data_IF_101582924103
#
_entry.id   IF_101582924103
#
_cell.length_a   1.000
_cell.length_b   1.000
_cell.length_c   1.000
_cell.angle_alpha   90.00
_cell.angle_beta   90.00
_cell.angle_gamma   90.00
#
_symmetry.space_group_name_H-M   'P 1'
#
loop_
_entity.id
_entity.type
_entity.pdbx_description
1 polymer ?
#
# COMPACT_ATOMS: atom_id res chain seq x y z
N UNK A 1 30.78 29.35 -60.30
CA UNK A 1 31.65 29.59 -58.94
C UNK A 1 31.27 28.87 -57.61
N UNK A 2 31.19 27.67 -57.54
CA UNK A 2 32.02 27.34 -56.55
C UNK A 2 31.99 27.68 -55.29
N UNK A 3 31.31 26.84 -54.11
CA UNK A 3 31.33 25.34 -53.89
C UNK A 3 31.37 24.47 -52.64
N UNK A 4 31.71 23.68 -52.40
CA UNK A 4 31.14 22.34 -50.93
C UNK A 4 31.78 22.44 -49.93
N UNK A 5 31.32 21.80 -48.95
CA UNK A 5 32.11 21.11 -47.85
C UNK A 5 31.50 21.41 -46.64
N UNK A 6 31.17 20.65 -45.82
CA UNK A 6 31.35 18.78 -45.52
C UNK A 6 32.19 18.70 -44.45
N UNK A 7 32.03 18.72 -43.39
CA UNK A 7 32.92 18.13 -42.00
C UNK A 7 32.55 17.37 -40.63
N UNK A 8 31.69 16.45 -41.45
CA UNK A 8 32.00 15.46 -39.88
C UNK A 8 33.22 15.15 -39.20
N UNK A 9 33.34 15.02 -38.25
CA UNK A 9 34.74 14.73 -37.36
C UNK A 9 34.11 13.82 -36.01
N UNK A 10 34.24 12.56 -37.03
CA UNK A 10 34.18 11.23 -35.82
C UNK A 10 35.60 10.67 -35.21
N UNK A 11 35.42 10.78 -33.88
CA UNK A 11 36.74 10.34 -33.03
C UNK A 11 36.20 8.98 -32.60
N UNK A 12 36.63 7.96 -32.18
CA UNK A 12 36.75 6.93 -31.75
C UNK A 12 37.78 6.47 -30.84
N UNK A 13 38.32 5.37 -30.25
CA UNK A 13 37.33 4.60 -29.44
C UNK A 13 38.74 4.45 -28.25
N UNK A 14 38.22 3.81 -26.69
CA UNK A 14 38.84 3.38 -25.82
C UNK A 14 38.25 2.50 -25.13
N UNK A 15 37.89 1.14 -25.03
CA UNK A 15 37.08 0.07 -24.61
C UNK A 15 38.25 -0.15 -22.65
N UNK A 16 36.97 -0.22 -21.97
CA UNK A 16 36.36 -0.90 -20.90
C UNK A 16 35.56 -0.85 -20.43
N UNK A 17 35.26 -2.47 -19.70
CA UNK A 17 33.93 -2.64 -20.22
C UNK A 17 32.99 -2.75 -18.46
N UNK A 18 32.23 -2.53 -18.90
CA UNK A 18 30.73 -2.34 -17.58
C UNK A 18 29.03 -2.21 -18.54
N UNK A 19 28.57 -2.83 -18.61
CA UNK A 19 27.36 -2.92 -19.23
C UNK A 19 26.09 -1.54 -18.85
N UNK A 20 25.89 -0.85 -19.93
CA UNK A 20 24.52 -0.25 -19.90
C UNK A 20 24.85 1.56 -20.33
N UNK A 21 24.62 1.74 -21.79
CA UNK A 21 24.49 3.14 -21.75
C UNK A 21 24.62 2.96 -23.48
N UNK A 22 23.74 3.61 -24.02
CA UNK A 22 24.22 4.55 -25.45
C UNK A 22 24.88 5.79 -24.90
N UNK A 23 25.64 6.05 -26.31
CA UNK A 23 27.06 7.14 -25.82
C UNK A 23 26.58 8.68 -25.66
N UNK A 24 25.03 8.66 -25.53
CA UNK A 24 24.74 10.09 -24.50
C UNK A 24 24.98 10.78 -22.82
N UNK A 25 24.71 11.88 -22.59
CA UNK A 25 25.24 12.28 -21.66
C UNK A 25 23.85 12.00 -20.51
N UNK A 26 24.10 11.25 -19.30
CA UNK A 26 23.29 11.01 -18.19
C UNK A 26 22.20 11.93 -17.86
N UNK A 27 20.81 11.52 -17.33
CA UNK A 27 19.77 11.88 -17.21
C UNK A 27 19.89 14.15 -16.20
N UNK A 28 20.64 13.73 -15.39
CA UNK A 28 21.54 14.69 -14.58
C UNK A 28 22.25 15.15 -15.60
N UNK A 29 23.14 15.31 -16.11
CA UNK A 29 23.74 15.91 -16.98
C UNK A 29 22.92 16.36 -18.45
N UNK A 30 22.03 15.67 -18.61
CA UNK A 30 20.89 16.15 -19.53
C UNK A 30 20.47 17.29 -18.89
N UNK A 31 19.87 17.23 -17.99
CA UNK A 31 19.29 18.47 -17.62
C UNK A 31 20.15 19.68 -17.21
N UNK A 32 20.90 19.39 -16.45
CA UNK A 32 21.68 20.32 -16.06
C UNK A 32 22.48 20.89 -17.71
N UNK A 33 22.23 20.61 -18.98
CA UNK A 33 23.01 20.96 -20.03
C UNK A 33 24.56 21.33 -20.24
N UNK A 34 25.43 20.34 -19.43
CA UNK A 34 26.55 19.74 -19.54
C UNK A 34 27.09 19.06 -19.45
N UNK A 35 28.45 18.69 -20.23
CA UNK A 35 29.24 17.46 -20.51
C UNK A 35 29.22 16.40 -19.63
N UNK A 36 28.69 14.92 -19.90
CA UNK A 36 28.92 13.65 -18.70
C UNK A 36 30.25 13.28 -19.12
N UNK A 37 30.80 13.38 -18.16
CA UNK A 37 32.39 12.90 -17.94
C UNK A 37 32.41 11.08 -17.39
N UNK A 38 33.41 10.81 -17.99
CA UNK A 38 33.80 9.25 -16.77
C UNK A 38 34.13 9.63 -15.56
N UNK A 39 33.48 9.00 -14.28
CA UNK A 39 33.19 9.41 -13.21
C UNK A 39 32.06 10.27 -12.69
N UNK A 40 31.33 10.79 -13.73
CA UNK A 40 29.98 11.63 -13.13
C UNK A 40 29.38 10.24 -12.31
N UNK A 41 29.03 10.85 -11.05
CA UNK A 41 27.91 10.10 -9.79
C UNK A 41 26.88 10.24 -9.70
N UNK A 42 26.49 10.85 -10.91
CA UNK A 42 24.86 10.79 -10.92
C UNK A 42 24.66 10.04 -12.43
N UNK A 43 25.84 9.55 -13.11
CA UNK A 43 25.41 8.51 -14.21
C UNK A 43 24.92 6.87 -13.91
N UNK A 44 25.48 6.32 -12.90
CA UNK A 44 24.69 5.26 -12.71
C UNK A 44 23.27 5.33 -12.44
N UNK A 45 22.27 6.42 -11.98
CA UNK A 45 21.36 6.39 -11.20
C UNK A 45 20.54 6.94 -11.77
N UNK A 46 20.52 7.79 -12.94
CA UNK A 46 19.68 8.51 -14.08
C UNK A 46 20.31 7.98 -15.29
N UNK A 47 20.38 7.02 -15.70
CA UNK A 47 20.34 6.60 -17.18
C UNK A 47 19.33 5.94 -17.97
N UNK A 48 18.40 6.55 -17.71
CA UNK A 48 16.74 6.29 -18.47
C UNK A 48 16.17 7.74 -19.23
N UNK A 49 15.53 7.61 -20.16
CA UNK A 49 14.83 8.69 -20.44
C UNK A 49 13.92 9.90 -19.31
N UNK A 50 13.27 9.09 -18.41
CA UNK A 50 12.95 9.38 -17.68
C UNK A 50 14.39 10.19 -16.33
N UNK A 51 15.04 9.60 -16.30
CA UNK A 51 16.73 10.29 -15.71
C UNK A 51 16.44 11.70 -15.76
N UNK A 52 16.15 12.42 -16.88
CA UNK A 52 15.83 13.92 -16.53
C UNK A 52 15.25 14.62 -16.03
N UNK A 53 13.85 13.87 -16.18
CA UNK A 53 12.53 14.20 -15.45
C UNK A 53 12.91 13.90 -13.80
N UNK A 54 13.58 13.11 -12.97
CA UNK A 54 13.22 12.67 -11.83
C UNK A 54 14.54 13.61 -11.57
N UNK A 55 15.51 13.52 -12.11
CA UNK A 55 16.62 14.70 -11.86
C UNK A 55 16.39 16.37 -11.65
N UNK A 56 15.18 16.55 -12.66
CA UNK A 56 14.68 17.92 -12.64
C UNK A 56 13.96 17.76 -10.93
N UNK A 57 13.47 17.32 -10.34
CA UNK A 57 12.61 17.12 -9.08
C UNK A 57 13.39 17.35 -8.02
N UNK A 58 14.83 15.97 -8.11
CA UNK A 58 15.63 16.65 -6.98
C UNK A 58 16.69 17.53 -6.87
N UNK A 59 16.91 18.17 -7.99
CA UNK A 59 17.43 19.28 -8.17
C UNK A 59 16.87 20.51 -7.77
N UNK A 60 14.86 20.85 -7.89
CA UNK A 60 14.09 21.57 -7.45
C UNK A 60 14.44 21.29 -6.07
N UNK A 61 14.51 20.38 -5.27
CA UNK A 61 14.02 20.10 -3.84
C UNK A 61 15.09 20.51 -3.10
N UNK A 62 16.27 19.46 -3.37
CA UNK A 62 17.42 19.46 -2.69
C UNK A 62 18.77 20.12 -3.12
N UNK A 63 18.35 20.28 -4.45
CA UNK A 63 19.63 20.57 -5.43
C UNK A 63 20.92 19.33 -5.53
N UNK A 64 21.62 20.00 -6.64
CA UNK A 64 22.65 19.27 -7.37
C UNK A 64 23.98 18.79 -6.47
N UNK A 65 24.08 19.74 -6.17
CA UNK A 65 25.30 19.79 -4.86
C UNK A 65 25.26 19.31 -3.74
N UNK A 66 23.98 19.56 -3.21
CA UNK A 66 23.40 18.62 -1.74
C UNK A 66 23.37 16.65 -1.92
N UNK A 67 22.85 16.60 -2.90
CA UNK A 67 22.57 15.37 -3.55
C UNK A 67 24.01 14.78 -3.68
N UNK A 68 24.96 15.07 -4.59
CA UNK A 68 26.05 14.53 -4.91
C UNK A 68 27.18 14.28 -3.31
N UNK A 69 26.81 15.57 -2.46
CA UNK A 69 27.75 15.37 -1.28
C UNK A 69 27.05 14.17 -0.48
N UNK A 70 25.86 13.85 -0.27
CA UNK A 70 24.99 13.46 0.29
C UNK A 70 25.54 11.70 -0.45
N UNK A 71 25.37 11.38 -2.03
CA UNK A 71 25.75 10.47 -2.47
C UNK A 71 27.00 10.36 -2.07
N UNK A 72 28.10 10.81 -1.82
CA UNK A 72 29.39 10.48 -1.16
C UNK A 72 30.06 9.79 0.23
N UNK A 73 28.72 10.38 1.27
CA UNK A 73 29.29 9.95 2.25
C UNK A 73 28.53 8.31 2.34
N UNK A 74 27.13 8.52 1.59
CA UNK A 74 26.60 6.79 1.32
C UNK A 74 27.65 5.83 0.85
N UNK A 75 27.81 4.55 1.49
CA UNK A 75 28.86 3.33 0.94
C UNK A 75 27.50 2.90 -0.26
N UNK A 76 28.73 2.93 -1.22
CA UNK A 76 28.08 2.34 -2.64
C UNK A 76 27.42 1.32 -3.31
N UNK A 77 27.08 0.43 -2.37
CA UNK A 77 25.77 -0.57 -1.87
C UNK A 77 24.60 -0.16 -2.16
N UNK A 78 24.37 1.15 -1.15
CA UNK A 78 23.22 1.31 -0.75
C UNK A 78 22.68 3.01 -1.76
N UNK A 79 23.64 3.32 -2.04
CA UNK A 79 23.26 4.57 -3.19
C UNK A 79 22.02 4.25 -4.17
N UNK A 80 21.74 3.50 -4.30
CA UNK A 80 21.30 2.92 -5.72
C UNK A 80 19.87 3.35 -4.97
N UNK A 81 19.09 2.80 -3.95
CA UNK A 81 17.71 2.74 -2.82
C UNK A 81 17.69 4.49 -2.31
N UNK A 82 19.04 5.21 -2.07
CA UNK A 82 19.30 5.95 -1.55
C UNK A 82 18.41 7.23 -2.67
N UNK A 83 19.13 7.31 -3.98
CA UNK A 83 18.46 8.10 -5.10
C UNK A 83 17.01 7.67 -4.75
N UNK A 84 16.83 6.13 -5.41
CA UNK A 84 15.68 6.21 -5.39
C UNK A 84 14.40 6.80 -4.21
N UNK A 85 14.95 6.97 -2.71
CA UNK A 85 14.11 7.53 -1.75
C UNK A 85 14.52 8.99 -1.65
N UNK A 86 15.36 9.64 -2.67
CA UNK A 86 15.41 10.98 -2.88
C UNK A 86 14.45 11.52 -4.08
N UNK A 87 14.60 10.67 -5.16
CA UNK A 87 13.59 10.98 -6.22
C UNK A 87 12.48 11.02 -5.93
N UNK A 88 11.81 9.71 -4.94
CA UNK A 88 10.53 9.87 -4.07
C UNK A 88 10.44 10.76 -3.43
N UNK A 89 11.38 11.25 -2.60
CA UNK A 89 10.90 12.53 -1.36
C UNK A 89 10.70 13.81 -2.60
N UNK A 90 11.75 13.82 -3.29
CA UNK A 90 11.30 15.06 -4.28
C UNK A 90 10.36 15.56 -5.10
N UNK A 91 9.81 14.09 -5.10
CA UNK A 91 8.57 14.28 -6.20
C UNK A 91 6.98 14.56 -5.07
N UNK A 92 7.35 14.02 -3.74
CA UNK A 92 6.43 14.25 -3.34
C UNK A 92 6.49 15.49 -3.05
N UNK A 93 7.79 16.40 -2.31
CA UNK A 93 7.44 17.40 -2.49
C UNK A 93 7.34 18.48 -2.98
N UNK A 94 7.58 18.36 -4.04
CA UNK A 94 7.05 18.74 -5.60
C UNK A 94 4.93 18.89 -5.98
N UNK A 95 4.55 17.64 -5.15
CA UNK A 95 3.58 17.49 -5.13
C UNK A 95 2.63 18.33 -3.85
N UNK A 96 3.28 18.47 -2.78
CA UNK A 96 2.71 18.75 -1.27
C UNK A 96 3.98 19.56 -1.04
N UNK A 97 3.64 21.08 -1.30
CA UNK A 97 4.91 21.79 -1.05
C UNK A 97 5.21 21.94 0.67
N UNK A 98 3.75 21.69 1.31
CA UNK A 98 4.04 22.22 3.00
C UNK A 98 4.15 20.44 3.68
N UNK A 99 3.84 19.57 3.32
CA UNK A 99 3.95 18.12 3.90
C UNK A 99 4.97 17.60 3.29
N UNK A 100 5.25 17.62 1.76
CA UNK A 100 5.77 16.19 1.29
C UNK A 100 5.34 14.83 1.33
N UNK A 101 6.30 14.33 1.70
CA UNK A 101 6.11 12.67 2.11
C UNK A 101 5.45 12.08 3.45
N UNK A 102 5.27 13.57 4.23
CA UNK A 102 5.19 13.08 5.45
C UNK A 102 3.53 13.39 5.34
N UNK A 103 3.13 13.46 4.53
CA UNK A 103 1.20 13.66 4.74
C UNK A 103 0.51 12.60 3.62
N UNK A 104 1.75 11.36 3.50
CA UNK A 104 1.49 10.49 2.72
C UNK A 104 1.64 9.09 3.73
N UNK A 105 3.12 9.42 5.09
CA UNK A 105 2.84 8.77 6.08
C UNK A 105 1.54 8.58 6.68
N UNK A 106 0.72 9.62 7.18
CA UNK A 106 0.04 10.69 7.73
C UNK A 106 -1.44 9.77 7.72
N UNK A 107 -2.18 10.04 5.68
CA UNK A 107 -2.53 9.04 5.43
C UNK A 107 -2.65 7.74 5.96
N UNK A 108 -1.30 7.48 4.98
CA UNK A 108 -1.29 5.41 5.77
C UNK A 108 -1.57 5.05 7.33
N UNK A 109 -1.14 6.04 8.74
CA UNK A 109 -1.51 6.25 9.82
C UNK A 109 -3.08 5.84 10.02
N UNK A 110 -4.13 7.32 9.07
CA UNK A 110 -5.04 7.39 9.30
C UNK A 110 -6.08 6.09 8.77
N UNK A 111 -5.18 5.23 7.63
CA UNK A 111 -5.71 3.93 6.88
C UNK A 111 -5.75 2.70 7.80
N UNK A 112 -4.63 2.64 8.68
CA UNK A 112 -4.36 1.75 9.14
C UNK A 112 -5.37 1.64 10.43
N UNK A 113 -5.35 3.43 11.58
CA UNK A 113 -7.07 3.24 12.13
C UNK A 113 -8.15 3.16 12.11
N UNK A 114 -8.11 3.53 10.38
CA UNK A 114 -9.39 3.34 10.07
C UNK A 114 -10.21 1.73 9.73
N UNK A 115 -8.99 1.00 9.56
CA UNK A 115 -8.86 -0.39 9.36
C UNK A 115 -9.13 -1.33 10.83
N UNK A 116 -8.23 -0.87 11.52
CA UNK A 116 -8.51 -1.58 13.09
C UNK A 116 -9.70 -1.16 13.56
N UNK A 117 -10.40 -0.39 13.47
CA UNK A 117 -11.59 0.06 13.37
C UNK A 117 -12.60 -0.35 12.95
N UNK A 118 -12.75 -0.54 12.14
CA UNK A 118 -13.66 -1.79 11.16
C UNK A 118 -13.36 -3.11 11.57
N UNK A 119 -12.19 -3.54 11.77
CA UNK A 119 -12.10 -4.93 12.16
C UNK A 119 -12.49 -5.26 13.65
N UNK A 120 -12.45 -3.88 14.62
CA UNK A 120 -12.78 -4.34 16.02
C UNK A 120 -14.52 -4.09 15.50
N UNK A 121 -15.13 -3.43 15.12
CA UNK A 121 -16.87 -3.72 14.83
C UNK A 121 -17.14 -5.04 14.51
N UNK A 122 -16.85 -5.57 13.12
CA UNK A 122 -16.80 -6.42 12.75
C UNK A 122 -16.38 -8.10 14.18
N UNK A 123 -15.41 -7.79 14.93
CA UNK A 123 -15.19 -9.11 15.90
C UNK A 123 -16.32 -8.67 16.86
N UNK A 124 -16.60 -6.94 17.25
CA UNK A 124 -17.88 -6.92 18.16
C UNK A 124 -19.18 -7.75 17.46
N UNK A 125 -19.42 -7.27 16.22
CA UNK A 125 -20.54 -7.75 15.88
C UNK A 125 -20.43 -9.49 16.06
N UNK A 126 -19.28 -10.16 15.42
CA UNK A 126 -19.06 -11.65 15.71
C UNK A 126 -19.87 -12.19 17.08
N UNK A 127 -19.19 -11.57 17.98
CA UNK A 127 -18.97 -11.90 19.33
C UNK A 127 -20.28 -11.94 20.27
N UNK A 128 -21.37 -11.09 19.26
CA UNK A 128 -22.82 -10.49 19.66
C UNK A 128 -23.67 -11.57 19.21
N UNK A 129 -22.79 -11.91 18.30
CA UNK A 129 -23.79 -13.16 17.78
C UNK A 129 -23.75 -14.78 18.10
N UNK A 130 -22.70 -15.08 18.39
CA UNK A 130 -21.80 -16.31 19.39
C UNK A 130 -22.77 -16.28 20.59
N UNK A 131 -23.00 -14.87 21.53
CA UNK A 131 -23.71 -14.98 22.66
C UNK A 131 -25.31 -15.13 23.05
N UNK A 132 -26.07 -15.26 21.52
CA UNK A 132 -27.38 -15.56 21.13
C UNK A 132 -27.76 -16.82 20.92
N UNK A 133 -26.91 -18.02 21.26
CA UNK A 133 -27.12 -19.70 21.82
C UNK A 133 -28.02 -19.86 22.99
N UNK A 134 -29.24 -19.85 23.05
CA UNK A 134 -29.88 -20.17 24.48
C UNK A 134 -28.99 -21.32 24.79
N UNK A 135 -29.05 -21.28 25.75
CA UNK A 135 -28.68 -22.60 26.78
C UNK A 135 -29.23 -23.38 26.59
N UNK A 136 -28.60 -24.75 26.31
CA UNK A 136 -29.26 -26.07 25.82
C UNK A 136 -30.06 -26.42 27.25
N UNK A 137 -31.78 -26.84 26.71
CA UNK A 137 -32.36 -26.80 27.58
C UNK A 137 -32.09 -28.20 28.71
N UNK A 138 -32.40 -28.05 29.68
CA UNK A 138 -32.26 -29.23 30.63
C UNK A 138 -32.81 -30.66 29.96
N UNK A 139 -32.08 -31.38 30.86
CA UNK A 139 -32.63 -32.60 30.21
C UNK A 139 -34.49 -33.12 30.54
N UNK A 140 -35.07 -33.83 29.95
CA UNK A 140 -36.96 -33.87 30.75
C UNK A 140 -36.66 -35.19 31.55
N UNK A 141 -36.95 -35.18 32.33
CA UNK A 141 -37.02 -36.36 33.04
C UNK A 141 -38.06 -37.30 32.57
N UNK A 142 -37.74 -38.55 32.66
CA UNK A 142 -38.86 -39.70 32.33
C UNK A 142 -40.16 -39.61 32.90
N UNK A 143 -40.75 -39.49 31.83
CA UNK A 143 -42.87 -39.59 32.00
C UNK A 143 -43.47 -40.69 32.96
N UNK A 144 -44.18 -40.32 33.51
CA UNK A 144 -45.16 -41.59 34.51
C UNK A 144 -46.47 -40.75 33.91
N UNK A 145 -48.07 -41.52 33.82
CA UNK A 145 -48.73 -41.28 33.64
C UNK A 145 -49.71 -40.33 34.30
N UNK A 146 -50.69 -39.82 33.67
CA UNK A 146 -51.81 -39.22 33.87
C UNK A 146 -52.90 -38.85 34.92
N UNK A 147 -52.98 -37.61 35.00
CA UNK A 147 -54.11 -37.06 35.02
C UNK A 147 -54.84 -35.80 35.96
N UNK A 148 -55.25 -35.03 36.04
CA UNK A 148 -56.74 -33.94 36.11
C UNK A 148 -56.06 -32.99 35.85
N UNK A 149 -57.47 -31.93 35.64
CA UNK A 149 -58.39 -31.67 34.39
C UNK A 149 -58.85 -30.55 33.61
N UNK A 150 -59.48 -30.46 32.59
CA UNK A 150 -59.62 -29.34 31.81
C UNK A 150 -60.43 -28.13 32.28
N UNK A 151 -59.51 -27.24 32.49
CA UNK A 151 -60.31 -25.98 32.98
C UNK A 151 -59.33 -24.58 32.58
N UNK A 152 -59.41 -24.05 31.59
CA UNK A 152 -58.64 -22.38 31.24
C UNK A 152 -57.57 -22.31 30.34
N UNK A 153 -58.30 -23.13 29.12
CA UNK A 153 -57.61 -22.14 28.10
C UNK A 153 -58.33 -20.25 28.01
N UNK A 154 -57.20 -19.77 28.07
CA UNK A 154 -57.84 -18.30 27.42
C UNK A 154 -58.05 -18.78 25.85
N UNK A 155 -58.97 -18.23 25.07
CA UNK A 155 -59.38 -17.74 23.98
C UNK A 155 -58.47 -16.81 22.82
N UNK A 156 -58.72 -17.03 22.14
CA UNK A 156 -57.73 -17.18 20.63
C UNK A 156 -57.57 -15.67 20.48
N UNK A 157 -56.66 -14.84 19.38
CA UNK A 157 -56.80 -13.62 18.72
C UNK A 157 -56.36 -12.24 19.23
N UNK A 158 -54.78 -11.57 18.94
CA UNK A 158 -55.31 -11.04 17.23
C UNK A 158 -53.72 -10.63 17.02
N UNK A 159 -53.22 -10.75 15.71
CA UNK A 159 -52.47 -9.53 14.82
C UNK A 159 -51.19 -9.72 15.30
N UNK A 160 -50.22 -9.71 13.73
CA UNK A 160 -49.97 -9.47 12.08
C UNK A 160 -49.16 -10.03 12.12
N UNK A 161 -49.11 -10.36 10.52
CA UNK A 161 -47.94 -11.38 9.71
C UNK A 161 -47.54 -10.15 9.01
N UNK A 162 -45.83 -10.22 9.76
CA UNK A 162 -44.95 -9.59 8.74
C UNK A 162 -43.82 -8.70 9.96
N UNK A 163 -42.84 -9.14 10.87
CA UNK A 163 -42.27 -8.97 11.27
C UNK A 163 -40.58 -9.18 10.18
N UNK A 164 -40.34 -8.59 9.21
CA UNK A 164 -39.49 -8.82 8.14
C UNK A 164 -38.21 -8.51 9.35
N UNK A 165 -37.22 -9.19 9.56
CA UNK A 165 -35.62 -9.52 10.62
C UNK A 165 -34.73 -8.67 9.76
N UNK A 166 -35.15 -7.98 8.52
CA UNK A 166 -34.34 -7.05 7.84
C UNK A 166 -34.26 -5.77 8.31
N UNK A 167 -35.47 -5.04 9.25
CA UNK A 167 -35.40 -3.99 9.87
C UNK A 167 -34.41 -3.79 11.02
N UNK A 168 -34.14 -5.07 11.80
CA UNK A 168 -33.57 -4.77 12.78
C UNK A 168 -31.72 -4.46 12.97
N UNK A 169 -31.72 -4.79 11.48
CA UNK A 169 -30.32 -4.37 10.78
C UNK A 169 -30.20 -2.91 10.57
N UNK A 170 -31.55 -2.23 10.79
CA UNK A 170 -31.64 -0.35 10.82
C UNK A 170 -31.92 0.22 11.68
N UNK A 171 -31.26 0.31 12.97
CA UNK A 171 -31.17 1.82 13.55
C UNK A 171 -30.25 2.09 13.37
N UNK A 172 -29.63 4.02 13.43
CA UNK A 172 -28.92 4.43 12.89
C UNK A 172 -27.76 4.61 14.25
N UNK A 173 -26.80 4.50 14.56
CA UNK A 173 -25.42 5.30 15.14
C UNK A 173 -24.88 5.70 13.77
N UNK A 174 -25.75 6.76 13.57
CA UNK A 174 -24.56 7.93 12.75
C UNK A 174 -23.37 7.21 11.96
N UNK A 175 -24.43 6.72 10.71
CA UNK A 175 -23.07 6.14 9.87
C UNK A 175 -22.77 6.54 8.79
N UNK A 176 -23.78 7.77 8.46
CA UNK A 176 -23.87 8.88 6.74
C UNK A 176 -22.63 9.49 6.99
N UNK A 177 -22.27 10.04 7.99
CA UNK A 177 -20.74 10.62 7.72
C UNK A 177 -19.45 9.77 7.67
N UNK A 178 -19.12 8.79 8.50
CA UNK A 178 -18.23 7.83 8.46
C UNK A 178 -18.06 6.76 6.96
N UNK A 179 -19.65 6.44 6.55
CA UNK A 179 -19.31 5.65 5.44
C UNK A 179 -18.94 6.93 3.90
N UNK A 180 -19.82 8.33 4.00
CA UNK A 180 -19.40 9.56 3.22
C UNK A 180 -17.86 10.01 3.75
N UNK A 181 -17.43 9.76 4.72
CA UNK A 181 -15.95 10.30 5.06
C UNK A 181 -15.11 9.28 4.33
N UNK A 182 -15.30 8.30 4.19
CA UNK A 182 -14.53 6.88 3.89
C UNK A 182 -14.69 6.67 2.72
N UNK A 183 -15.36 7.14 1.66
CA UNK A 183 -15.35 7.86 0.40
C UNK A 183 -14.87 8.68 0.04
N UNK A 184 -15.24 10.02 0.66
CA UNK A 184 -14.24 10.68 0.03
C UNK A 184 -12.85 10.98 0.26
N UNK A 185 -12.24 10.37 1.72
CA UNK A 185 -11.16 9.86 1.80
C UNK A 185 -10.36 8.40 0.76
N UNK A 186 -11.57 7.64 0.13
CA UNK A 186 -11.18 7.01 -1.18
C UNK A 186 -10.68 7.55 -2.13
N UNK A 187 -12.00 8.77 -2.16
CA UNK A 187 -11.33 9.27 -3.60
C UNK A 187 -10.27 10.39 -3.54
N UNK A 188 -9.71 10.73 -2.34
CA UNK A 188 -8.85 11.18 -1.99
C UNK A 188 -7.61 10.86 -2.59
N UNK A 189 -7.62 9.65 -1.80
CA UNK A 189 -6.39 8.10 -1.60
C UNK A 189 -6.53 7.78 -3.38
N UNK A 190 -7.47 7.60 -4.05
CA UNK A 190 -7.71 7.46 -5.47
C UNK A 190 -6.85 8.51 -6.53
N UNK A 191 -7.10 9.37 -5.97
CA UNK A 191 -6.24 10.78 -6.90
C UNK A 191 -4.85 10.99 -6.53
N UNK A 192 -4.75 10.64 -5.09
CA UNK A 192 -3.00 11.17 -4.91
C UNK A 192 -2.07 9.92 -5.01
N UNK A 193 -2.78 8.28 -4.62
CA UNK A 193 -2.19 7.28 -5.21
C UNK A 193 -2.84 6.38 -6.39
N UNK A 194 -2.66 7.18 -7.41
CA UNK A 194 -3.41 6.04 -8.29
C UNK A 194 -1.83 5.27 -8.96
N UNK A 195 -1.91 3.88 -9.05
CA UNK A 195 -0.85 3.02 -9.73
C UNK A 195 -0.35 4.02 -10.94
N UNK A 196 1.30 4.46 -10.67
CA UNK A 196 1.89 4.15 -11.80
C UNK A 196 1.43 2.98 -12.79
N UNK A 197 0.25 3.36 -13.77
CA UNK A 197 0.35 2.12 -14.52
C UNK A 197 1.91 2.16 -15.69
N UNK A 198 2.37 1.28 -15.39
CA UNK A 198 3.58 0.84 -16.16
C UNK A 198 2.97 -0.26 -17.02
N UNK A 199 3.11 0.32 -18.84
CA UNK A 199 2.53 -0.47 -19.51
C UNK A 199 3.13 -1.87 -20.03
N UNK A 200 4.17 -2.55 -19.19
CA UNK A 200 4.31 -3.80 -19.27
C UNK A 200 5.11 -4.64 -17.69
N UNK A 201 4.30 -5.79 -17.12
CA UNK A 201 4.91 -7.03 -16.59
C UNK A 201 3.85 -6.60 -15.08
N UNK A 202 2.30 -7.18 -15.35
CA UNK A 202 1.76 -7.44 -14.46
C UNK A 202 1.83 -8.55 -13.78
N UNK A 203 2.76 -8.81 -12.48
CA UNK A 203 3.04 -9.78 -11.28
C UNK A 203 2.17 -9.65 -10.67
N UNK A 204 0.99 -10.16 -10.21
CA UNK A 204 0.15 -10.66 -9.12
C UNK A 204 0.22 -10.27 -7.88
N UNK A 205 0.41 -9.26 -7.28
CA UNK A 205 1.02 -8.99 -5.77
C UNK A 205 -0.09 -9.75 -5.29
N UNK A 206 -1.51 -10.04 -5.38
CA UNK A 206 -2.75 -10.79 -4.85
C UNK A 206 -2.19 -12.42 -4.66
N UNK A 207 -1.12 -13.11 -5.37
CA UNK A 207 -0.92 -14.11 -5.21
C UNK A 207 0.49 -14.10 -3.70
N UNK A 208 1.12 -12.57 -3.82
CA UNK A 208 2.69 -12.98 -2.86
C UNK A 208 1.78 -12.58 -1.14
N UNK A 209 0.61 -11.57 -1.97
CA UNK A 209 -0.27 -11.57 -0.41
C UNK A 209 -0.41 -12.90 0.18
N UNK A 210 -1.45 -13.75 -0.92
CA UNK A 210 -1.77 -15.16 0.11
C UNK A 210 -0.35 -15.89 0.43
N UNK A 211 0.57 -16.06 -0.13
CA UNK A 211 1.72 -16.78 0.13
C UNK A 211 2.32 -16.70 1.48
N UNK A 212 2.52 -15.26 1.93
CA UNK A 212 2.72 -14.77 3.00
C UNK A 212 1.89 -15.06 4.31
N UNK A 213 0.51 -15.16 4.16
CA UNK A 213 -0.46 -15.37 5.12
C UNK A 213 -0.26 -17.05 5.52
N UNK A 214 -0.12 -17.87 4.35
CA UNK A 214 0.08 -19.37 4.02
C UNK A 214 1.35 -19.74 5.03
N UNK A 215 2.09 -18.83 5.00
CA UNK A 215 3.73 -19.07 5.75
C UNK A 215 3.74 -18.88 6.79
N UNK A 216 2.59 -17.91 7.35
CA UNK A 216 2.23 -17.56 8.97
C UNK A 216 2.00 -18.76 9.49
N UNK A 217 0.98 -19.72 8.96
CA UNK A 217 0.06 -20.89 9.56
C UNK A 217 1.51 -21.87 9.61
N UNK A 218 2.67 -21.97 8.78
CA UNK A 218 3.30 -23.00 8.88
C UNK A 218 4.72 -22.82 10.03
N UNK A 219 5.10 -21.76 10.51
CA UNK A 219 5.30 -21.34 12.02
C UNK A 219 5.25 -21.83 13.20
N UNK A 220 3.64 -21.73 13.49
CA UNK A 220 3.45 -22.42 14.51
C UNK A 220 3.39 -24.04 15.02
N UNK A 221 4.38 -24.92 14.48
CA UNK A 221 4.11 -26.55 14.83
C UNK A 221 5.62 -26.60 14.36
N UNK A 222 6.46 -26.17 15.77
CA UNK A 222 7.78 -26.98 16.22
C UNK A 222 8.10 -26.71 17.70
N UNK A 223 8.46 -28.33 18.00
CA UNK A 223 8.12 -28.72 19.37
C UNK A 223 9.63 -28.13 20.28
N UNK A 224 9.50 -27.97 21.51
CA UNK A 224 10.36 -27.26 21.95
C UNK A 224 11.87 -28.24 22.02
N UNK A 225 13.16 -27.79 22.51
CA UNK A 225 13.98 -28.62 22.60
C UNK A 225 14.67 -29.48 23.90
N UNK A 226 14.70 -30.60 23.87
CA UNK A 226 14.72 -31.03 24.93
C UNK A 226 16.37 -31.02 26.12
N UNK A 227 15.93 -30.41 27.08
CA UNK A 227 16.96 -30.54 27.82
C UNK A 227 17.62 -31.44 28.08
N UNK A 228 18.85 -31.84 28.51
CA UNK A 228 20.07 -32.55 28.97
C UNK A 228 20.62 -32.29 29.80
N UNK A 229 20.69 -33.11 30.93
CA UNK A 229 20.94 -32.92 31.69
C UNK A 229 22.97 -33.44 32.02
#
# INVERSE_FOLDING_TARGET
>A
MSGRGGGALSGGCASGGGAGGGGGPCGACKFLRRKCVSGCIFAPYFGSEQGAANFSAVHKVFGASNVSKLLMHIPANKRLDAVVTICYEAQARLRDPVHGCVSHIFALQQQVVSLQAELSLLRAHLATLELTSPPPPPPPPPSSPLTIPISELPPASSLPPSFDLATLFETPVNLPWSVQQQQQDRQVNRRQFAPIEDPSGGGDLRSLARELVEGQKSAATLPPPAVSK
#
